data_IF_381463693409
#
_entry.id   IF_381463693409
#
_cell.length_a   1.000
_cell.length_b   1.000
_cell.length_c   1.000
_cell.angle_alpha   90.00
_cell.angle_beta   90.00
_cell.angle_gamma   90.00
#
_symmetry.space_group_name_H-M   'P 1'
#
loop_
_entity.id
_entity.type
_entity.pdbx_description
1 polymer ?
#
# COMPACT_ATOMS: atom_id res chain seq x y z
N UNK A 1 -12.45 20.19 -31.81
CA UNK A 1 -12.61 18.43 -30.72
C UNK A 1 -11.73 18.34 -30.16
N UNK A 2 -12.34 18.06 -28.70
CA UNK A 2 -11.22 17.65 -27.41
C UNK A 2 -10.34 16.72 -27.46
N UNK A 3 -9.06 16.72 -26.62
CA UNK A 3 -8.23 15.58 -26.72
C UNK A 3 -7.63 15.98 -25.56
N UNK A 4 -7.81 15.39 -24.46
CA UNK A 4 -6.91 15.88 -22.86
C UNK A 4 -5.55 15.60 -23.48
N UNK A 5 -4.96 16.64 -22.77
CA UNK A 5 -3.28 16.34 -22.29
C UNK A 5 -3.22 15.20 -22.00
N UNK A 6 -2.37 14.03 -22.42
CA UNK A 6 -1.58 12.96 -21.96
C UNK A 6 -0.37 13.59 -21.72
N UNK A 7 -0.74 13.79 -19.88
CA UNK A 7 0.33 14.26 -19.17
C UNK A 7 0.28 13.35 -18.52
N UNK A 8 1.57 12.19 -18.99
CA UNK A 8 2.37 10.82 -18.01
C UNK A 8 2.82 11.80 -17.59
N UNK A 9 2.81 12.09 -16.07
CA UNK A 9 4.01 12.64 -15.02
C UNK A 9 5.04 11.28 -15.04
N UNK A 10 6.68 12.33 -15.41
CA UNK A 10 7.63 11.20 -15.09
C UNK A 10 7.06 10.62 -13.25
N UNK A 11 7.57 9.50 -13.36
CA UNK A 11 7.57 9.18 -11.88
C UNK A 11 8.55 9.49 -11.20
N UNK A 12 9.22 10.39 -10.70
CA UNK A 12 9.90 10.88 -10.17
C UNK A 12 9.99 10.18 -8.77
N UNK A 13 11.27 9.45 -8.16
CA UNK A 13 10.98 8.48 -7.24
C UNK A 13 11.05 9.10 -5.74
N UNK A 14 10.96 10.47 -5.97
CA UNK A 14 10.05 11.46 -4.65
C UNK A 14 8.74 12.02 -5.16
N UNK A 15 7.89 12.30 -4.43
CA UNK A 15 6.36 12.56 -3.97
C UNK A 15 6.60 13.86 -4.37
N UNK A 16 5.82 14.42 -5.56
CA UNK A 16 5.81 16.04 -5.64
C UNK A 16 5.27 16.38 -4.51
N UNK A 17 5.56 17.70 -3.94
CA UNK A 17 5.09 18.83 -3.08
C UNK A 17 3.58 18.73 -3.16
N UNK A 18 2.86 18.75 -4.05
CA UNK A 18 1.43 18.50 -4.17
C UNK A 18 0.48 17.45 -4.03
N UNK A 19 1.59 16.43 -3.76
CA UNK A 19 0.92 14.90 -3.66
C UNK A 19 0.94 14.79 -2.03
N UNK A 20 2.22 15.11 -1.42
CA UNK A 20 2.21 15.54 -0.08
C UNK A 20 1.30 16.37 0.22
N UNK A 21 1.31 17.70 0.16
CA UNK A 21 0.20 18.94 0.50
C UNK A 21 -1.54 18.33 0.48
N UNK A 22 -1.60 17.10 -0.40
CA UNK A 22 -2.87 16.42 -0.88
C UNK A 22 -3.31 15.57 0.65
N UNK A 23 -2.05 14.35 0.67
CA UNK A 23 -1.97 13.71 1.60
C UNK A 23 -2.13 14.39 2.79
N UNK A 24 -1.86 15.38 3.58
CA UNK A 24 -1.77 16.75 5.06
C UNK A 24 -3.27 16.81 4.85
N UNK A 25 -3.47 17.23 4.18
CA UNK A 25 -4.98 17.67 4.43
C UNK A 25 -5.98 16.40 3.93
N UNK A 26 -6.23 15.21 3.66
CA UNK A 26 -6.83 14.42 4.07
C UNK A 26 -7.08 13.80 5.24
N UNK A 27 -8.29 13.41 5.48
CA UNK A 27 -8.62 12.84 7.27
C UNK A 27 -8.38 11.87 6.85
N UNK A 28 -9.12 11.13 5.60
CA UNK A 28 -9.30 9.59 5.68
C UNK A 28 -8.38 9.53 4.31
N UNK A 29 -7.01 8.82 3.88
CA UNK A 29 -6.14 8.08 3.13
C UNK A 29 -5.91 6.93 2.93
N UNK A 30 -5.99 6.76 1.78
CA UNK A 30 -5.46 5.43 1.11
C UNK A 30 -4.53 5.40 0.00
N UNK A 31 -2.97 4.74 0.92
CA UNK A 31 -1.61 4.75 0.24
C UNK A 31 -1.56 3.87 -0.65
N UNK A 32 -1.46 3.48 -1.83
CA UNK A 32 -1.15 2.65 -2.89
C UNK A 32 0.33 2.74 -3.21
N UNK A 33 0.74 1.03 -3.14
CA UNK A 33 2.46 1.25 -3.66
C UNK A 33 2.60 0.95 -5.09
N UNK A 34 1.40 1.13 -5.94
CA UNK A 34 1.29 0.50 -7.49
C UNK A 34 -0.07 0.94 -7.99
N UNK A 35 -0.49 0.70 -9.32
CA UNK A 35 -1.30 1.42 -10.22
C UNK A 35 -2.44 0.12 -9.96
N UNK A 36 -2.43 -0.93 -9.92
CA UNK A 36 -3.27 -1.74 -9.68
C UNK A 36 -4.27 -1.48 -8.20
N UNK A 37 -3.12 -1.96 -6.85
CA UNK A 37 -3.28 -0.79 -5.76
C UNK A 37 -4.42 0.16 -6.12
N UNK A 38 -3.85 1.18 -6.43
CA UNK A 38 -4.55 2.42 -6.84
C UNK A 38 -6.05 2.14 -7.00
N UNK A 39 -6.75 1.14 -8.43
CA UNK A 39 -7.31 1.08 -9.33
C UNK A 39 -8.12 0.00 -8.06
N UNK A 40 -8.20 -0.36 -7.50
CA UNK A 40 -8.65 -1.60 -6.51
C UNK A 40 -9.31 -0.30 -5.07
N UNK A 41 -8.16 -0.08 -4.60
CA UNK A 41 -8.58 0.98 -3.50
C UNK A 41 -9.80 2.12 -4.06
N UNK A 42 -9.52 2.38 -4.85
CA UNK A 42 -10.94 3.23 -5.52
C UNK A 42 -12.14 2.70 -5.64
N UNK A 43 -12.12 1.36 -5.83
CA UNK A 43 -13.39 0.48 -5.75
C UNK A 43 -13.82 -0.05 -4.22
N UNK A 44 -12.84 -0.64 -3.64
CA UNK A 44 -13.08 -0.91 -1.78
C UNK A 44 -13.08 0.12 -0.99
N UNK A 45 -12.56 1.57 -1.13
CA UNK A 45 -12.52 2.48 -0.15
C UNK A 45 -13.48 3.82 -1.06
N UNK A 46 -14.74 3.82 -1.37
CA UNK A 46 -15.22 4.91 -1.62
C UNK A 46 -15.35 6.14 -0.89
N UNK A 47 -15.44 6.89 -1.48
CA UNK A 47 -15.01 8.35 -1.02
C UNK A 47 -13.99 8.53 0.25
N UNK A 48 -12.99 8.04 0.20
CA UNK A 48 -11.62 8.22 0.51
C UNK A 48 -10.65 8.67 -0.63
N UNK A 49 -9.25 9.78 -0.08
CA UNK A 49 -8.61 10.16 -0.92
C UNK A 49 -7.29 8.79 -1.16
N UNK A 50 -7.47 8.52 -2.41
CA UNK A 50 -6.79 7.42 -2.79
C UNK A 50 -5.40 7.73 -3.28
N UNK A 51 -4.41 7.48 -3.29
CA UNK A 51 -2.76 8.23 -3.31
C UNK A 51 -2.04 7.37 -3.85
N UNK A 52 -1.47 7.50 -5.07
CA UNK A 52 -0.13 6.19 -5.58
C UNK A 52 1.08 6.87 -5.07
N UNK A 53 1.59 6.07 -3.75
CA UNK A 53 2.66 6.77 -3.28
C UNK A 53 4.45 6.07 -3.85
N UNK A 54 3.99 5.02 -4.47
CA UNK A 54 4.92 4.16 -4.84
C UNK A 54 6.05 3.45 -3.91
N UNK A 55 7.29 3.93 -4.51
CA UNK A 55 8.51 4.43 -3.40
C UNK A 55 8.21 4.78 -2.12
N UNK A 56 7.25 5.61 -2.39
CA UNK A 56 7.69 7.05 -1.42
C UNK A 56 6.50 6.76 0.00
N UNK A 57 6.27 5.31 0.38
CA UNK A 57 5.00 4.79 1.26
C UNK A 57 6.03 5.48 3.18
N UNK A 58 6.85 5.22 3.13
CA UNK A 58 6.93 5.62 4.39
C UNK A 58 7.07 7.45 4.53
N UNK A 59 7.78 8.38 3.26
CA UNK A 59 7.51 9.90 3.33
C UNK A 59 5.75 9.96 3.60
N UNK A 60 4.90 9.22 2.79
CA UNK A 60 3.36 9.59 2.76
C UNK A 60 3.30 9.24 4.07
N UNK A 61 3.49 7.91 4.90
CA UNK A 61 2.47 8.01 6.01
C UNK A 61 3.27 9.08 7.36
N UNK A 62 4.32 10.00 7.19
CA UNK A 62 4.80 10.33 8.11
C UNK A 62 3.76 11.36 8.04
N UNK A 63 3.76 11.88 6.65
CA UNK A 63 2.77 13.25 6.50
C UNK A 63 1.10 12.91 6.47
N UNK A 64 1.14 11.82 6.74
CA UNK A 64 -0.30 11.21 6.90
C UNK A 64 -1.58 11.90 8.00
N UNK A 65 -2.44 12.25 8.42
CA UNK A 65 -3.28 12.32 9.05
C UNK A 65 -4.52 11.80 9.53
N UNK A 66 -4.89 11.45 10.87
CA UNK A 66 -6.31 10.85 10.91
C UNK A 66 -6.38 8.96 10.53
N UNK A 67 -7.81 8.72 9.66
CA UNK A 67 -7.63 7.35 8.79
C UNK A 67 -6.72 7.04 7.94
N UNK A 68 -5.50 6.20 8.37
CA UNK A 68 -4.80 5.76 6.97
C UNK A 68 -4.62 4.71 6.74
N UNK A 69 -5.27 4.45 5.29
CA UNK A 69 -5.07 2.54 5.23
C UNK A 69 -3.98 2.55 3.57
N UNK A 70 -3.10 2.34 4.03
CA UNK A 70 -2.30 1.19 3.22
C UNK A 70 -2.71 -0.32 2.32
N UNK A 71 -2.52 0.10 1.07
CA UNK A 71 -3.52 -0.99 0.48
C UNK A 71 -2.68 -1.76 -1.25
N UNK A 72 -2.71 -2.14 -1.38
CA UNK A 72 -1.87 -2.91 -2.47
C UNK A 72 -1.34 -4.17 -2.71
N UNK A 73 -0.82 -4.64 -3.17
CA UNK A 73 0.01 -6.09 -3.89
C UNK A 73 1.17 -6.78 -2.52
N UNK A 74 1.31 -7.69 -2.25
CA UNK A 74 1.99 -8.15 -1.05
C UNK A 74 3.31 -7.82 -1.37
N UNK A 75 3.81 -7.83 -2.66
CA UNK A 75 5.55 -7.94 -2.67
C UNK A 75 6.52 -6.28 -1.78
N UNK A 76 5.49 -5.13 -2.48
CA UNK A 76 5.99 -3.92 -2.29
C UNK A 76 5.73 -3.76 -0.56
N UNK A 77 4.24 -3.93 -0.22
CA UNK A 77 3.89 -3.89 1.39
C UNK A 77 4.37 -4.43 2.03
N UNK A 78 4.86 -5.70 2.00
CA UNK A 78 5.31 -6.83 2.67
C UNK A 78 6.96 -6.91 2.90
N UNK A 79 7.49 -5.95 1.71
CA UNK A 79 8.97 -5.93 2.24
C UNK A 79 9.10 -4.48 2.93
N UNK A 80 8.11 -3.46 2.83
CA UNK A 80 8.14 -2.56 3.97
C UNK A 80 7.91 -2.79 5.12
N UNK A 81 6.68 -3.78 5.88
CA UNK A 81 6.58 -4.08 6.79
C UNK A 81 7.52 -4.57 7.54
N UNK A 82 8.38 -6.07 6.44
CA UNK A 82 9.21 -6.54 6.68
C UNK A 82 10.42 -6.75 6.18
N UNK A 83 11.62 -6.36 5.91
CA UNK A 83 12.64 -6.20 4.79
C UNK A 83 12.96 -7.48 4.64
N UNK A 84 12.83 -8.48 5.36
CA UNK A 84 13.48 -10.04 6.02
C UNK A 84 12.57 -10.84 5.61
N UNK A 85 11.40 -10.30 5.16
CA UNK A 85 10.04 -11.69 5.22
C UNK A 85 10.16 -12.51 4.38
N UNK A 86 10.77 -12.58 3.38
CA UNK A 86 11.52 -14.11 2.72
C UNK A 86 12.40 -14.70 3.65
N UNK A 87 13.37 -14.05 4.27
CA UNK A 87 14.25 -15.41 5.06
C UNK A 87 13.94 -16.38 5.80
N UNK A 88 14.31 -17.45 5.48
CA UNK A 88 14.07 -18.66 6.08
C UNK A 88 13.08 -19.17 5.52
N UNK A 89 11.93 -18.49 4.53
CA UNK A 89 10.60 -19.30 3.79
C UNK A 89 10.87 -20.08 2.28
N UNK A 90 12.44 -20.17 1.88
CA UNK A 90 12.84 -20.57 0.68
C UNK A 90 11.40 -20.28 -0.65
N UNK A 91 11.19 -19.11 -0.24
CA UNK A 91 10.43 -18.13 -1.39
C UNK A 91 11.50 -17.36 -1.97
N UNK A 92 11.34 -17.07 -3.19
CA UNK A 92 12.29 -16.11 -4.06
C UNK A 92 11.52 -15.10 -4.19
N UNK A 93 10.15 -14.99 -4.22
CA UNK A 93 9.70 -13.72 -3.80
C UNK A 93 8.56 -14.00 -3.41
N UNK A 94 8.03 -12.58 -3.14
CA UNK A 94 6.49 -12.55 -1.89
C UNK A 94 5.09 -13.08 -2.66
N UNK A 95 5.41 -12.94 -4.18
CA UNK A 95 4.48 -13.53 -4.73
C UNK A 95 4.14 -14.76 -4.27
N UNK A 96 5.44 -15.56 -4.65
CA UNK A 96 5.74 -17.05 -4.45
C UNK A 96 5.13 -17.13 -3.24
N UNK A 97 5.82 -16.76 -2.08
CA UNK A 97 5.07 -16.65 -1.21
C UNK A 97 3.47 -16.62 -0.72
N UNK A 98 2.70 -15.42 -1.50
CA UNK A 98 1.44 -15.72 -0.75
C UNK A 98 0.46 -16.83 -1.41
N UNK A 99 1.42 -17.21 -2.34
CA UNK A 99 0.63 -18.62 -2.86
C UNK A 99 0.90 -20.00 -1.67
N UNK A 100 1.77 -19.74 -1.05
CA UNK A 100 1.76 -20.81 0.27
C UNK A 100 1.09 -20.52 1.31
N UNK A 101 0.54 -22.56 1.95
CA UNK A 101 -0.16 -22.41 3.02
C UNK A 101 0.52 -21.98 4.10
N UNK A 102 -0.08 -21.49 5.07
CA UNK A 102 0.33 -21.03 6.02
C UNK A 102 0.63 -19.08 5.93
N UNK A 103 -0.01 -18.60 4.37
CA UNK A 103 0.59 -16.89 4.35
C UNK A 103 -0.25 -16.17 5.38
N UNK A 104 -1.12 -16.22 5.65
CA UNK A 104 -2.23 -15.95 6.56
C UNK A 104 -1.34 -15.70 8.07
N UNK A 105 -0.80 -16.78 8.47
CA UNK A 105 -0.12 -16.46 9.70
C UNK A 105 1.02 -15.12 9.32
N UNK A 106 1.63 -15.48 8.37
CA UNK A 106 2.84 -14.43 7.99
C UNK A 106 2.26 -12.86 7.82
N UNK A 107 0.95 -12.71 7.34
CA UNK A 107 0.44 -11.46 7.25
C UNK A 107 -0.18 -11.12 9.03
N UNK A 108 -0.64 -11.95 9.96
CA UNK A 108 -0.36 -11.69 10.95
C UNK A 108 0.40 -11.25 11.95
N UNK A 109 1.40 -11.99 11.46
CA UNK A 109 2.50 -11.95 12.37
C UNK A 109 3.50 -10.36 11.57
N UNK A 110 2.93 -10.20 10.54
CA UNK A 110 3.84 -8.86 9.82
C UNK A 110 2.95 -7.43 10.33
N UNK A 111 1.70 -7.91 10.47
CA UNK A 111 0.36 -6.64 11.19
C UNK A 111 0.84 -6.48 12.45
N UNK A 112 0.76 -7.32 13.43
CA UNK A 112 1.40 -7.70 14.78
C UNK A 112 2.59 -6.68 15.15
N UNK A 113 3.86 -6.87 13.79
CA UNK A 113 4.83 -6.06 14.23
C UNK A 113 4.78 -4.67 13.72
N UNK A 114 4.05 -4.36 12.63
CA UNK A 114 3.37 -2.71 12.35
C UNK A 114 2.56 -2.00 13.41
N UNK A 115 1.88 -2.66 13.86
CA UNK A 115 1.26 -2.04 14.93
C UNK A 115 1.90 -1.22 16.10
N UNK A 116 3.13 -2.10 16.08
CA UNK A 116 3.98 -0.95 17.17
C UNK A 116 4.62 0.70 17.04
N UNK A 117 4.54 0.24 15.35
CA UNK A 117 5.54 1.62 14.71
C UNK A 117 4.35 2.48 13.90
N UNK A 118 3.25 1.80 13.88
CA UNK A 118 1.99 2.64 13.11
C UNK A 118 0.83 2.22 13.77
N UNK A 119 0.14 2.29 14.90
CA UNK A 119 -0.79 2.17 15.49
C UNK A 119 -1.97 2.23 14.99
N UNK A 120 -2.25 3.53 13.94
CA UNK A 120 -3.44 3.82 13.70
C UNK A 120 -3.44 3.85 11.94
N UNK A 121 -2.04 2.73 11.46
CA UNK A 121 -2.16 2.29 10.58
C UNK A 121 -3.23 0.54 9.85
N UNK A 122 -4.33 0.89 8.94
CA UNK A 122 -4.81 -0.33 8.52
C UNK A 122 -4.19 -0.72 7.34
N UNK A 123 -3.54 -1.77 7.32
CA UNK A 123 -3.02 -2.83 6.03
C UNK A 123 -4.18 -3.37 5.15
N UNK A 124 -4.11 -3.27 4.10
CA UNK A 124 -4.90 -4.13 3.30
C UNK A 124 -4.33 -4.75 1.90
N UNK A 125 -3.84 -6.00 1.79
CA UNK A 125 -3.35 -6.65 0.97
C UNK A 125 -4.46 -7.47 0.20
N UNK A 126 -4.05 -7.25 -1.42
CA UNK A 126 -4.53 -7.72 -2.14
C UNK A 126 -4.24 -8.71 -3.40
N UNK A 127 -4.67 -9.77 -3.83
CA UNK A 127 -4.42 -10.54 -5.05
C UNK A 127 -4.72 -9.36 -6.11
N UNK A 128 -3.81 -10.15 -7.30
CA UNK A 128 -3.64 -9.55 -9.03
C UNK A 128 -4.74 -9.56 -8.91
N UNK A 129 -6.12 -10.11 -9.19
CA UNK A 129 -7.44 -10.11 -9.34
C UNK A 129 -8.24 -9.15 -8.64
N UNK A 130 -7.83 -8.67 -7.46
CA UNK A 130 -8.19 -7.88 -6.67
C UNK A 130 -9.25 -8.49 -5.03
N UNK A 131 -8.77 -9.63 -4.98
CA UNK A 131 -9.10 -10.22 -3.73
C UNK A 131 -8.70 -9.58 -2.51
N UNK A 132 -9.20 -9.78 -1.45
CA UNK A 132 -8.16 -9.34 -0.23
C UNK A 132 -7.88 -10.45 0.05
N UNK A 133 -6.24 -10.61 0.24
CA UNK A 133 -5.43 -11.74 0.93
C UNK A 133 -5.74 -11.36 2.44
N UNK A 134 -5.67 -10.22 2.77
CA UNK A 134 -5.44 -9.87 4.53
C UNK A 134 -5.59 -8.51 4.57
N UNK A 135 -6.15 -8.32 5.93
CA UNK A 135 -6.82 -7.17 6.53
C UNK A 135 -6.55 -6.95 7.70
N UNK A 136 -5.70 -6.17 8.45
CA UNK A 136 -5.31 -5.56 9.26
C UNK A 136 -5.89 -5.27 10.51
N UNK A 137 -7.57 -4.71 10.04
CA UNK A 137 -8.48 -4.08 10.91
C UNK A 137 -9.17 -4.87 12.28
#
# INVERSE_FOLDING_TARGET
MLGTTGLVEPWDDHLSGSVLDRIRRSDRVVLTTGRLGLRYSRLLFPGRDVILAGSGIPEALEQARGEVILCGLPGLILKFLDPDILAGTGCVTVEELSLRPGFEEILTKAFGRMRRSYPNLRVVILSRDGTVLGDSA
#
